data_IF_638787895089
#
_entry.id   IF_638787895089
#
_cell.length_a   1.000
_cell.length_b   1.000
_cell.length_c   1.000
_cell.angle_alpha   90.00
_cell.angle_beta   90.00
_cell.angle_gamma   90.00
#
_symmetry.space_group_name_H-M   'P 1'
#
loop_
_entity.id
_entity.type
_entity.pdbx_description
1 polymer ?
#
# COMPACT_ATOMS: atom_id res chain seq x y z
N UNK A 1 7.70 -5.88 -17.77
CA UNK A 1 7.86 -4.40 -17.94
C UNK A 1 6.56 -3.54 -17.73
N UNK A 2 6.18 -3.83 -18.62
CA UNK A 2 4.38 -3.04 -18.67
C UNK A 2 3.77 -3.28 -17.51
N UNK A 3 3.77 -3.97 -16.99
CA UNK A 3 2.11 -4.38 -15.63
C UNK A 3 3.36 -3.62 -14.56
N UNK A 4 4.40 -3.18 -14.16
CA UNK A 4 5.14 -2.43 -13.24
C UNK A 4 4.69 -1.28 -13.68
N UNK A 5 4.75 -0.33 -14.45
CA UNK A 5 4.57 0.75 -15.08
C UNK A 5 2.97 0.93 -14.87
N UNK A 6 2.70 0.43 -15.28
CA UNK A 6 1.11 0.26 -14.81
C UNK A 6 0.42 0.71 -13.60
N UNK A 7 1.21 -0.60 -12.39
CA UNK A 7 1.05 -0.23 -11.23
C UNK A 7 1.63 1.17 -10.54
N UNK A 8 2.75 1.67 -11.25
CA UNK A 8 3.20 2.64 -10.84
C UNK A 8 2.16 3.96 -10.98
N UNK A 9 1.84 3.79 -12.58
CA UNK A 9 0.73 4.82 -12.91
C UNK A 9 -0.40 4.74 -12.08
N UNK A 10 -1.05 3.50 -11.54
CA UNK A 10 -2.27 3.49 -11.16
C UNK A 10 -2.21 4.20 -9.75
N UNK A 11 -1.08 3.80 -8.82
CA UNK A 11 -0.74 4.35 -7.46
C UNK A 11 -0.24 6.17 -7.73
N UNK A 12 0.45 6.66 -8.37
CA UNK A 12 0.47 7.82 -9.14
C UNK A 12 -0.71 8.78 -9.09
N UNK A 13 -1.65 8.04 -9.95
CA UNK A 13 -3.07 8.92 -10.31
C UNK A 13 -3.75 8.55 -8.99
N UNK A 14 -3.97 7.89 -8.24
CA UNK A 14 -4.71 7.59 -6.65
C UNK A 14 -3.72 9.21 -5.72
N UNK A 15 -2.75 9.35 -5.56
CA UNK A 15 -1.85 10.40 -4.89
C UNK A 15 -2.30 11.07 -5.52
N UNK A 16 -2.21 11.46 -7.01
CA UNK A 16 -2.67 12.81 -7.70
C UNK A 16 -3.83 13.15 -7.65
N UNK A 17 -5.02 12.16 -7.84
CA UNK A 17 -6.42 12.41 -6.93
C UNK A 17 -6.84 12.83 -5.76
N UNK A 18 -5.76 12.90 -4.57
CA UNK A 18 -5.67 13.35 -3.17
C UNK A 18 -6.64 11.80 -3.13
N UNK A 19 -6.56 10.38 -3.36
CA UNK A 19 -7.21 9.76 -2.95
C UNK A 19 -6.27 8.73 -1.80
N UNK A 20 -4.74 9.01 -1.89
CA UNK A 20 -3.93 8.31 -1.24
C UNK A 20 -2.89 9.54 -0.86
N UNK A 21 -2.59 9.28 0.19
CA UNK A 21 -1.56 10.16 0.19
C UNK A 21 0.08 10.24 -0.10
N UNK A 22 0.85 11.15 -0.71
CA UNK A 22 2.24 10.40 -1.48
C UNK A 22 2.88 9.91 -0.09
N UNK A 23 3.75 8.77 -0.80
CA UNK A 23 5.15 8.02 -0.21
C UNK A 23 5.78 8.70 0.79
N UNK A 24 5.85 8.03 2.06
CA UNK A 24 7.12 8.69 2.79
C UNK A 24 7.81 7.10 2.99
N UNK A 25 9.03 7.25 3.47
CA UNK A 25 10.42 6.80 3.85
C UNK A 25 9.95 5.69 4.79
N UNK A 26 8.77 5.08 5.27
CA UNK A 26 8.36 4.41 6.13
C UNK A 26 7.27 3.91 4.96
N UNK A 27 7.08 2.21 4.89
CA UNK A 27 5.79 1.54 4.35
C UNK A 27 4.38 2.04 5.31
N UNK A 28 4.38 2.80 4.75
CA UNK A 28 2.79 3.38 5.44
C UNK A 28 2.03 4.29 4.36
N UNK A 29 0.95 4.27 4.36
CA UNK A 29 0.20 4.52 3.70
C UNK A 29 -1.33 5.30 4.26
N UNK A 30 -1.65 6.47 3.67
CA UNK A 30 -2.85 6.80 4.58
C UNK A 30 -3.92 7.24 3.04
N UNK A 31 -5.34 6.39 3.20
CA UNK A 31 -6.29 6.22 1.81
C UNK A 31 -7.43 6.62 2.28
N UNK A 32 -8.74 7.54 1.82
CA UNK A 32 -10.03 7.25 1.95
C UNK A 32 -10.32 5.71 1.99
N UNK A 33 -10.85 5.44 2.68
CA UNK A 33 -11.91 4.19 2.62
C UNK A 33 -12.72 3.69 1.99
N UNK A 34 -13.66 4.55 1.31
CA UNK A 34 -14.35 4.56 0.05
C UNK A 34 -13.79 3.91 -1.30
N UNK A 35 -12.62 4.52 -0.93
CA UNK A 35 -11.62 3.59 -2.23
C UNK A 35 -11.20 2.47 -2.20
N UNK A 36 -11.22 1.69 -1.13
CA UNK A 36 -11.27 0.40 -0.83
C UNK A 36 -12.24 -0.63 -0.81
N UNK A 37 -12.01 -1.89 -1.25
CA UNK A 37 -13.27 -3.17 -0.38
C UNK A 37 -12.85 -3.81 0.39
N UNK A 38 -12.86 -3.04 1.85
CA UNK A 38 -12.17 -3.78 3.03
C UNK A 38 -12.98 -4.88 3.47
N UNK A 39 -14.30 -5.35 2.90
CA UNK A 39 -14.66 -6.42 2.59
C UNK A 39 -14.30 -7.90 1.86
N UNK A 40 -13.58 -7.47 1.10
CA UNK A 40 -12.80 -8.32 -0.13
C UNK A 40 -11.30 -8.47 0.47
N UNK A 41 -11.47 -9.54 1.36
CA UNK A 41 -9.90 -10.13 1.86
C UNK A 41 -8.87 -10.22 0.10
N UNK A 42 -9.43 -10.77 -0.63
CA UNK A 42 -8.35 -11.12 -1.95
C UNK A 42 -7.74 -10.19 -2.64
N UNK A 43 -9.13 -8.67 -2.73
CA UNK A 43 -8.68 -7.18 -3.45
C UNK A 43 -7.88 -6.55 -2.27
N UNK A 44 -8.13 -6.98 -1.05
CA UNK A 44 -7.05 -5.70 -0.31
C UNK A 44 -5.53 -6.33 0.10
N UNK A 45 -5.75 -7.79 -0.22
CA UNK A 45 -3.93 -8.56 -0.27
C UNK A 45 -3.45 -8.05 -1.75
N UNK A 46 -4.28 -8.12 -3.07
CA UNK A 46 -3.81 -7.80 -4.30
C UNK A 46 -3.26 -6.51 -3.80
N UNK A 47 -4.49 -5.72 -3.15
CA UNK A 47 -4.04 -3.79 -3.27
C UNK A 47 -2.68 -3.61 -2.41
N UNK A 48 -2.67 -3.89 -1.23
CA UNK A 48 -1.44 -4.25 -0.26
C UNK A 48 -0.31 -4.51 -1.21
N UNK A 49 0.01 -5.59 -1.64
CA UNK A 49 0.68 -5.97 -2.40
C UNK A 49 1.61 -5.12 -3.70
N UNK A 50 0.31 -4.27 -4.30
CA UNK A 50 1.00 -3.98 -5.40
C UNK A 50 1.57 -2.06 -4.76
N UNK A 51 0.56 -1.54 -3.70
CA UNK A 51 1.25 -0.28 -3.05
C UNK A 51 2.55 -0.60 -2.26
N UNK A 52 2.87 -1.68 -1.54
CA UNK A 52 4.09 -2.33 -1.33
C UNK A 52 5.35 -2.32 -2.03
N UNK A 53 5.03 -3.12 -3.48
CA UNK A 53 6.35 -3.00 -4.19
C UNK A 53 6.37 -1.97 -5.33
N UNK A 54 5.41 -0.97 -5.24
CA UNK A 54 5.78 0.53 -5.86
C UNK A 54 6.26 1.39 -4.62
N UNK A 55 6.16 1.21 -3.46
CA UNK A 55 7.17 1.75 -2.31
C UNK A 55 7.67 1.29 -2.30
N UNK A 56 8.66 -0.22 -2.73
CA UNK A 56 9.73 -0.28 -2.48
C UNK A 56 11.07 0.03 -3.85
N UNK A 57 10.28 0.58 -4.68
CA UNK A 57 10.57 0.83 -5.98
C UNK A 57 11.13 2.38 -5.69
N UNK A 58 10.14 2.71 -4.74
CA UNK A 58 10.57 4.35 -4.55
C UNK A 58 11.87 4.75 -3.55
N UNK A 59 11.77 3.71 -2.54
CA UNK A 59 12.81 3.46 -1.44
C UNK A 59 13.56 2.52 -1.50
N UNK A 60 14.58 2.06 -2.96
CA UNK A 60 15.27 0.94 -3.02
C UNK A 60 15.96 1.03 -1.44
N UNK A 61 16.64 1.59 -1.02
CA UNK A 61 17.68 1.79 0.41
C UNK A 61 17.34 1.66 1.74
N UNK A 62 15.67 1.62 1.64
CA UNK A 62 15.23 0.95 3.07
C UNK A 62 14.83 -0.23 2.97
N UNK A 63 14.97 -0.78 2.24
CA UNK A 63 14.67 -2.19 1.98
C UNK A 63 16.07 -3.00 2.94
N UNK A 64 16.03 -3.40 4.46
CA UNK A 64 16.75 -4.09 4.65
C UNK A 64 16.56 -5.69 4.68
N UNK A 65 17.09 -6.35 3.69
CA UNK A 65 16.61 -7.71 3.17
C UNK A 65 15.68 -7.93 2.50
N UNK A 66 14.89 -8.92 2.32
CA UNK A 66 13.71 -9.33 1.04
C UNK A 66 12.48 -8.56 1.48
N UNK A 67 12.30 -8.11 0.46
CA UNK A 67 10.71 -7.55 0.15
C UNK A 67 9.83 -7.69 0.88
N UNK A 68 9.57 -9.04 1.42
CA UNK A 68 8.61 -9.75 1.59
C UNK A 68 8.73 -9.97 2.89
N UNK A 69 10.20 -9.54 3.78
CA UNK A 69 9.88 -8.92 4.91
C UNK A 69 9.48 -7.65 5.56
N UNK A 70 9.17 -6.78 4.44
CA UNK A 70 8.45 -5.62 4.75
C UNK A 70 6.69 -5.68 5.41
N UNK A 71 6.56 -4.82 5.99
CA UNK A 71 5.23 -4.75 6.46
C UNK A 71 4.46 -3.49 5.83
N UNK A 72 3.42 -3.29 5.33
CA UNK A 72 2.69 -2.24 4.67
C UNK A 72 1.57 -1.94 5.96
N UNK A 73 1.61 -0.59 6.44
CA UNK A 73 0.35 -0.16 7.23
C UNK A 73 -0.87 0.79 6.62
N UNK A 74 -1.62 0.36 6.53
CA UNK A 74 -2.64 1.14 5.64
C UNK A 74 -3.19 1.84 6.81
N UNK A 75 -3.55 3.23 6.60
CA UNK A 75 -4.58 3.84 7.92
C UNK A 75 -5.62 4.92 7.29
N UNK A 76 -6.82 5.28 7.71
CA UNK A 76 -7.74 5.98 7.04
C UNK A 76 -7.25 7.16 7.09
N UNK A 77 -7.62 7.99 5.83
CA UNK A 77 -6.83 9.32 5.96
C UNK A 77 -7.94 9.96 6.55
N UNK A 78 -9.03 10.35 6.32
CA UNK A 78 -10.00 11.54 7.28
C UNK A 78 -10.13 11.52 8.71
N UNK A 79 -9.37 10.70 9.52
CA UNK A 79 -9.60 10.44 10.98
C UNK A 79 -8.38 9.39 11.70
N UNK A 80 -7.46 8.81 10.69
CA UNK A 80 -6.04 8.31 11.29
C UNK A 80 -6.30 7.09 11.93
N UNK A 81 -7.71 6.21 11.70
CA UNK A 81 -7.66 4.51 12.12
C UNK A 81 -6.43 4.30 11.50
N UNK A 82 -6.60 2.75 11.77
CA UNK A 82 -5.74 1.59 11.06
C UNK A 82 -7.13 0.47 10.85
N UNK A 83 -6.79 0.66 9.48
CA UNK A 83 -7.40 -0.01 8.10
C UNK A 83 -6.94 -1.20 8.51
N UNK A 84 -5.62 -1.97 8.34
CA UNK A 84 -4.84 -3.00 7.92
C UNK A 84 -3.68 -3.09 8.01
N UNK A 85 -3.31 -3.53 8.37
CA UNK A 85 -1.53 -4.51 8.18
C UNK A 85 -1.52 -5.80 7.19
N UNK A 86 -0.38 -5.58 6.20
CA UNK A 86 -0.02 -6.34 5.36
C UNK A 86 1.15 -6.76 5.33
N UNK A 87 1.65 -7.94 5.44
CA UNK A 87 2.96 -8.63 4.93
C UNK A 87 3.05 -10.24 4.43
N UNK A 88 3.54 -9.92 3.61
CA UNK A 88 3.71 -11.11 2.51
C UNK A 88 3.99 -12.49 3.18
N UNK A 89 4.74 -12.55 4.53
CA UNK A 89 4.66 -13.61 5.60
C UNK A 89 3.84 -14.09 6.45
N UNK A 90 3.09 -12.51 6.70
CA UNK A 90 2.04 -12.54 7.81
C UNK A 90 0.54 -12.46 7.44
N UNK A 91 0.34 -12.16 5.98
CA UNK A 91 -1.06 -11.95 5.35
C UNK A 91 -1.46 -11.10 5.80
N UNK A 92 -2.69 -10.52 5.53
CA UNK A 92 -3.61 -9.40 6.23
C UNK A 92 -4.15 -9.43 7.51
N UNK A 93 -4.35 -8.71 8.26
CA UNK A 93 -5.13 -8.13 8.96
C UNK A 93 -5.49 -6.79 9.27
N UNK A 94 -7.19 -7.02 9.73
CA UNK A 94 -8.15 -5.73 9.74
C UNK A 94 -8.13 -5.42 10.92
N UNK A 95 -8.94 -4.06 11.22
CA UNK A 95 -8.89 -3.34 12.79
C UNK A 95 -10.56 -2.84 12.41
#
# INVERSE_FOLDING_TARGET
MKIIAAKMKAVNDLIALGVMSPFVETPVVYVFPQALKVDDRKYMMHWCQNILRVWALHYPQNIVGAVADLELVVYNKENGDLICRYSDRKDIVFW
#
